data_IF_330717006490
#
_entry.id   IF_330717006490
#
_cell.length_a   1.000
_cell.length_b   1.000
_cell.length_c   1.000
_cell.angle_alpha   90.00
_cell.angle_beta   90.00
_cell.angle_gamma   90.00
#
_symmetry.space_group_name_H-M   'P 1'
#
loop_
_entity.id
_entity.type
_entity.pdbx_description
1 polymer ?
#
# COMPACT_ATOMS: atom_id res chain seq x y z
N UNK A 1 31.81 -6.36 45.25
CA UNK A 1 32.86 -5.49 44.62
C UNK A 1 33.41 -5.75 43.27
N UNK A 2 33.31 -5.19 42.67
CA UNK A 2 34.46 -5.30 41.40
C UNK A 2 35.49 -4.57 41.01
N UNK A 3 36.16 -5.52 39.84
CA UNK A 3 37.27 -4.84 39.42
C UNK A 3 37.71 -5.50 37.66
N UNK A 4 36.69 -3.92 37.09
CA UNK A 4 37.57 -3.70 36.01
C UNK A 4 38.91 -3.85 35.29
N UNK A 5 38.01 -4.02 33.56
CA UNK A 5 38.71 -3.64 32.80
C UNK A 5 40.15 -3.33 32.21
N UNK A 6 40.71 -3.37 30.87
CA UNK A 6 39.64 -2.72 29.91
C UNK A 6 40.35 -3.56 28.24
N UNK A 7 39.65 -2.28 27.45
CA UNK A 7 40.18 -2.30 25.80
C UNK A 7 40.30 -3.30 24.76
N UNK A 8 39.99 -3.07 23.57
CA UNK A 8 40.67 -2.94 22.47
C UNK A 8 39.69 -2.19 21.33
N UNK A 9 40.28 -1.48 21.36
CA UNK A 9 39.92 -0.44 20.45
C UNK A 9 40.53 -0.12 19.01
N UNK A 10 39.94 0.37 17.84
CA UNK A 10 40.13 0.88 16.74
C UNK A 10 39.15 0.73 15.59
N UNK A 11 38.40 2.57 16.24
CA UNK A 11 37.89 2.98 14.83
C UNK A 11 39.52 3.26 13.62
N UNK A 12 38.69 3.11 12.46
CA UNK A 12 39.62 4.30 11.58
C UNK A 12 38.22 4.63 10.03
N UNK A 13 38.61 5.80 9.87
CA UNK A 13 37.34 6.31 8.90
C UNK A 13 38.33 6.56 7.33
N UNK A 14 37.80 7.11 6.97
CA UNK A 14 38.02 7.59 5.63
C UNK A 14 38.92 7.24 4.30
N UNK A 15 38.36 7.22 3.04
CA UNK A 15 38.74 8.57 2.30
C UNK A 15 37.95 7.69 0.80
N UNK A 16 37.36 9.25 0.58
CA UNK A 16 37.14 9.27 -0.82
C UNK A 16 37.94 9.22 -2.21
N UNK A 17 37.78 8.32 -3.47
CA UNK A 17 37.86 9.01 -4.51
C UNK A 17 36.99 9.22 -5.59
N UNK A 18 36.66 10.32 -6.47
CA UNK A 18 36.35 10.36 -6.87
C UNK A 18 37.43 10.54 -8.63
N UNK A 19 36.88 9.69 -9.33
CA UNK A 19 38.04 9.45 -10.39
C UNK A 19 37.42 10.27 -11.50
N UNK A 20 37.77 11.70 -11.73
CA UNK A 20 37.35 12.11 -13.19
C UNK A 20 37.94 11.88 -14.14
N UNK A 21 37.81 11.14 -15.50
CA UNK A 21 38.71 11.18 -16.62
C UNK A 21 38.32 11.94 -17.87
N UNK A 22 39.12 13.51 -17.29
CA UNK A 22 39.25 14.17 -18.92
C UNK A 22 40.09 13.70 -19.78
N UNK A 23 39.99 13.45 -21.34
CA UNK A 23 41.18 13.13 -22.17
C UNK A 23 40.02 14.27 -23.62
N UNK A 24 41.01 14.73 -23.96
CA UNK A 24 40.85 16.09 -25.15
C UNK A 24 41.87 15.72 -26.47
N UNK A 25 40.83 15.93 -27.40
CA UNK A 25 41.49 16.28 -28.51
C UNK A 25 42.12 15.24 -29.93
N UNK A 26 41.41 15.44 -30.54
CA UNK A 26 42.33 15.45 -31.61
C UNK A 26 40.90 16.15 -33.17
N UNK A 27 40.90 16.98 -33.56
CA UNK A 27 40.81 17.81 -34.63
C UNK A 27 40.90 17.20 -35.90
N UNK A 28 40.02 17.88 -37.19
CA UNK A 28 39.91 18.22 -38.58
C UNK A 28 39.46 16.16 -39.12
N UNK A 29 38.76 16.71 -40.30
CA UNK A 29 37.82 17.96 -40.99
C UNK A 29 37.51 17.30 -42.11
N UNK A 30 35.99 18.29 -42.93
CA UNK A 30 35.10 17.80 -43.88
C UNK A 30 34.23 17.03 -42.94
N UNK A 31 33.27 18.50 -42.87
CA UNK A 31 32.07 19.11 -43.75
C UNK A 31 31.41 18.70 -44.72
N UNK A 32 29.80 18.54 -44.08
CA UNK A 32 28.74 18.47 -45.15
C UNK A 32 27.72 19.28 -44.72
N UNK A 33 27.23 20.53 -44.93
CA UNK A 33 26.35 20.63 -44.56
C UNK A 33 25.04 19.95 -44.73
N UNK A 34 24.16 20.00 -44.13
CA UNK A 34 22.88 19.18 -44.70
C UNK A 34 22.07 20.34 -43.85
N UNK A 35 21.87 21.51 -44.00
CA UNK A 35 20.66 23.03 -43.15
C UNK A 35 19.14 22.68 -43.81
N UNK A 36 18.46 22.31 -43.37
CA UNK A 36 16.84 22.95 -42.83
C UNK A 36 15.94 22.04 -43.85
N UNK A 37 15.42 21.23 -42.87
CA UNK A 37 14.07 20.63 -43.63
C UNK A 37 13.61 20.05 -42.27
N UNK A 38 12.98 20.68 -41.38
CA UNK A 38 11.73 20.51 -40.34
C UNK A 38 12.69 19.04 -39.38
N UNK A 39 12.94 20.01 -38.12
CA UNK A 39 13.01 19.45 -36.50
C UNK A 39 11.60 20.17 -36.11
N UNK A 40 10.28 19.30 -36.73
CA UNK A 40 8.96 19.49 -35.57
C UNK A 40 9.60 18.68 -34.58
N UNK A 41 9.97 19.80 -33.60
CA UNK A 41 10.07 18.92 -32.11
C UNK A 41 8.82 18.29 -31.99
N UNK A 42 8.57 16.95 -32.08
CA UNK A 42 7.69 16.29 -31.67
C UNK A 42 8.05 15.95 -30.08
N UNK A 43 7.60 17.36 -29.12
CA UNK A 43 7.45 17.41 -27.78
C UNK A 43 6.96 16.04 -27.19
N UNK A 44 7.62 15.16 -26.64
CA UNK A 44 7.12 14.11 -25.96
C UNK A 44 6.58 14.60 -24.55
N UNK A 45 4.77 13.83 -25.03
CA UNK A 45 4.07 15.01 -23.81
C UNK A 45 4.50 14.41 -22.28
N UNK A 46 5.03 14.99 -21.57
CA UNK A 46 5.26 14.99 -20.01
C UNK A 46 4.79 13.83 -19.69
N UNK A 47 5.26 12.79 -18.96
CA UNK A 47 4.33 11.32 -18.67
C UNK A 47 4.05 11.80 -17.25
N UNK A 48 3.00 11.01 -16.92
CA UNK A 48 2.05 11.51 -15.50
C UNK A 48 2.58 11.42 -14.69
N UNK A 49 3.12 12.09 -13.47
CA UNK A 49 3.64 10.98 -12.37
C UNK A 49 2.92 10.21 -12.00
N UNK A 50 3.76 8.55 -11.10
CA UNK A 50 3.46 7.70 -10.83
C UNK A 50 2.38 8.18 -9.69
N UNK A 51 1.38 7.57 -9.92
CA UNK A 51 0.39 7.45 -8.66
C UNK A 51 1.32 7.06 -7.00
N UNK A 52 1.28 8.19 -6.33
CA UNK A 52 1.79 8.51 -4.65
C UNK A 52 1.24 6.64 -4.05
N UNK A 53 1.90 6.36 -3.71
CA UNK A 53 1.16 4.95 -2.70
C UNK A 53 0.63 5.74 -1.16
N UNK A 54 -0.78 5.60 -1.37
CA UNK A 54 -1.77 5.81 -0.63
C UNK A 54 -0.73 4.70 0.92
N UNK A 55 -1.12 5.57 2.09
CA UNK A 55 -0.40 4.64 3.45
C UNK A 55 -1.42 3.49 3.89
N UNK A 56 -0.99 2.24 3.85
CA UNK A 56 -1.66 1.25 4.36
C UNK A 56 -2.20 1.19 5.52
N UNK A 57 -3.25 1.66 5.62
CA UNK A 57 -4.20 1.55 7.34
C UNK A 57 -3.67 0.13 7.72
N UNK A 58 -2.50 -0.04 9.03
CA UNK A 58 -2.78 -0.64 9.79
C UNK A 58 -2.90 -0.82 11.44
N UNK A 59 -3.08 -1.55 12.40
CA UNK A 59 -3.39 -1.39 13.43
C UNK A 59 -2.71 -0.26 14.34
N UNK A 60 -1.53 0.09 14.12
CA UNK A 60 -0.67 1.01 14.73
C UNK A 60 -0.72 2.46 13.95
N UNK A 61 -2.26 2.53 13.09
CA UNK A 61 -2.01 4.44 12.41
C UNK A 61 -2.87 5.34 13.12
N UNK A 62 -1.94 6.44 13.27
CA UNK A 62 -1.91 7.50 14.19
C UNK A 62 -3.58 8.06 13.96
N UNK A 63 -4.37 7.68 14.96
CA UNK A 63 -5.78 8.22 14.45
C UNK A 63 -7.15 7.08 15.01
N UNK A 64 -6.32 5.80 15.25
CA UNK A 64 -7.40 4.69 15.68
C UNK A 64 -8.18 5.11 16.94
N UNK A 65 -9.21 5.19 17.15
CA UNK A 65 -9.94 5.15 18.94
C UNK A 65 -9.53 3.90 19.68
N UNK A 66 -9.27 4.01 20.82
CA UNK A 66 -9.09 3.24 21.94
C UNK A 66 -10.25 2.69 22.10
N UNK A 67 -11.39 2.59 21.67
CA UNK A 67 -12.92 1.98 21.39
C UNK A 67 -12.73 0.78 20.66
N UNK A 68 -12.71 1.33 19.12
CA UNK A 68 -12.17 0.69 18.00
C UNK A 68 -11.08 -0.88 18.56
N UNK A 69 -9.81 -0.22 19.01
CA UNK A 69 -8.86 -1.08 19.55
C UNK A 69 -9.60 -2.61 20.41
N UNK A 70 -10.38 -1.92 21.54
CA UNK A 70 -11.28 -2.93 22.00
C UNK A 70 -12.65 -3.74 21.51
N UNK A 71 -13.12 -3.51 20.44
CA UNK A 71 -13.93 -4.03 19.90
C UNK A 71 -13.18 -4.88 18.89
N UNK A 72 -11.70 -4.50 18.60
CA UNK A 72 -11.49 -5.85 17.77
C UNK A 72 -10.65 -6.82 18.84
N UNK A 73 -10.37 -6.59 19.84
CA UNK A 73 -9.56 -7.36 20.46
C UNK A 73 -11.06 -8.58 21.35
N UNK A 74 -12.21 -7.90 21.11
CA UNK A 74 -13.59 -9.06 21.70
C UNK A 74 -13.84 -9.61 20.31
N UNK A 75 -13.63 -9.42 19.07
CA UNK A 75 -14.05 -9.89 17.85
C UNK A 75 -12.73 -10.66 17.44
N UNK A 76 -11.72 -11.03 18.24
CA UNK A 76 -10.49 -11.46 17.52
C UNK A 76 -10.55 -12.80 18.34
N UNK A 77 -10.71 -14.38 17.29
CA UNK A 77 -10.16 -15.25 18.28
C UNK A 77 -9.40 -16.30 17.28
N UNK A 78 -9.12 -17.56 18.01
CA UNK A 78 -8.44 -18.17 16.65
C UNK A 78 -8.97 -18.30 16.01
N UNK A 79 -10.43 -18.76 15.99
CA UNK A 79 -10.82 -18.92 14.79
C UNK A 79 -11.56 -18.06 13.69
N UNK A 80 -11.56 -16.78 14.27
CA UNK A 80 -11.65 -15.35 13.53
C UNK A 80 -10.56 -14.12 13.11
N UNK A 81 -10.11 -14.21 12.33
CA UNK A 81 -9.58 -12.76 12.02
C UNK A 81 -10.36 -11.62 11.36
N UNK A 82 -10.11 -10.31 11.99
CA UNK A 82 -10.92 -9.36 11.91
C UNK A 82 -9.42 -8.20 11.07
N UNK A 83 -10.52 -7.95 9.67
CA UNK A 83 -9.87 -7.29 9.19
C UNK A 83 -10.66 -5.65 9.19
N UNK A 84 -9.80 -4.93 8.85
CA UNK A 84 -10.30 -3.56 9.22
C UNK A 84 -10.19 -2.82 7.58
N UNK A 85 -11.47 -2.34 7.54
CA UNK A 85 -12.15 -1.68 6.08
C UNK A 85 -12.50 -0.40 6.82
N UNK A 86 -11.91 0.41 5.58
CA UNK A 86 -12.95 2.02 5.19
C UNK A 86 -13.77 1.88 4.31
N UNK A 87 -14.81 2.16 4.53
CA UNK A 87 -16.27 2.16 3.87
C UNK A 87 -16.37 3.62 3.67
N UNK A 88 -16.25 3.92 1.79
CA UNK A 88 -16.15 5.00 1.21
C UNK A 88 -17.27 5.49 1.46
N UNK A 89 -18.60 4.64 1.72
CA UNK A 89 -19.86 5.15 1.51
C UNK A 89 -20.44 6.14 2.96
N UNK A 90 -19.80 5.29 4.11
CA UNK A 90 -19.74 5.43 5.66
C UNK A 90 -18.68 6.76 5.70
N UNK A 91 -18.13 6.90 5.36
CA UNK A 91 -16.18 7.23 5.49
C UNK A 91 -16.22 6.53 6.92
N UNK A 92 -16.20 5.58 7.34
CA UNK A 92 -15.93 5.05 8.92
C UNK A 92 -15.28 4.11 8.53
N UNK A 93 -14.73 3.59 9.37
CA UNK A 93 -13.16 2.11 9.36
C UNK A 93 -14.34 1.12 10.12
N UNK A 94 -14.65 0.15 9.52
CA UNK A 94 -15.43 -0.91 10.00
C UNK A 94 -14.78 -2.58 10.48
N UNK A 95 -14.64 -3.10 11.46
CA UNK A 95 -13.98 -4.14 11.97
C UNK A 95 -14.94 -5.31 11.03
N UNK A 96 -14.17 -5.95 10.09
CA UNK A 96 -15.22 -6.67 9.45
C UNK A 96 -14.77 -8.31 10.06
N UNK A 97 -15.40 -9.57 10.79
CA UNK A 97 -15.01 -10.51 11.07
C UNK A 97 -15.19 -11.71 10.21
N UNK A 98 -13.78 -11.80 9.74
CA UNK A 98 -13.80 -12.96 8.98
C UNK A 98 -13.44 -14.23 9.59
N UNK A 99 -14.30 -15.76 9.21
CA UNK A 99 -14.02 -17.17 9.55
C UNK A 99 -12.18 -17.70 8.72
N UNK A 100 -11.43 -17.86 9.70
CA UNK A 100 -10.44 -18.20 8.66
C UNK A 100 -10.39 -19.80 8.19
N UNK A 101 -11.37 -20.41 8.43
CA UNK A 101 -11.55 -22.02 8.25
C UNK A 101 -12.23 -21.37 6.60
N UNK A 102 -12.90 -20.17 6.19
CA UNK A 102 -13.34 -20.32 5.11
C UNK A 102 -12.59 -19.76 3.57
N UNK A 103 -11.28 -18.50 4.12
CA UNK A 103 -10.31 -18.36 3.65
C UNK A 103 -9.54 -19.64 3.51
N UNK A 104 -9.06 -20.17 4.82
CA UNK A 104 -7.72 -21.24 4.09
C UNK A 104 -8.27 -22.56 3.66
N UNK A 105 -9.52 -23.00 3.33
CA UNK A 105 -9.85 -24.06 2.46
C UNK A 105 -10.50 -23.62 1.37
N UNK A 106 -10.17 -22.58 1.03
CA UNK A 106 -10.40 -22.33 -0.65
C UNK A 106 -9.95 -22.46 -1.65
N UNK A 107 -10.23 -22.83 -2.85
CA UNK A 107 -8.95 -23.15 -4.05
C UNK A 107 -8.79 -22.17 -4.25
N UNK A 108 -9.87 -20.94 -4.54
CA UNK A 108 -9.20 -19.65 -5.06
C UNK A 108 -8.12 -18.88 -4.37
N UNK A 109 -7.14 -18.42 -5.29
CA UNK A 109 -5.89 -17.46 -4.32
C UNK A 109 -6.81 -16.17 -3.63
N UNK A 110 -7.42 -15.73 -3.65
CA UNK A 110 -7.92 -14.46 -3.73
C UNK A 110 -9.75 -15.11 -3.64
N UNK A 111 -10.21 -14.56 -1.82
CA UNK A 111 -11.17 -15.48 -1.77
C UNK A 111 -12.59 -14.25 -1.76
N UNK A 112 -14.00 -13.87 -2.26
CA UNK A 112 -14.66 -12.47 -2.10
C UNK A 112 -15.53 -13.00 -1.16
N UNK A 113 -15.38 -12.39 0.18
CA UNK A 113 -16.21 -11.69 1.21
C UNK A 113 -17.27 -11.02 1.28
N UNK A 114 -18.88 -11.08 1.33
CA UNK A 114 -19.27 -9.61 0.79
C UNK A 114 -19.95 -9.76 2.75
N UNK A 115 -19.86 -8.68 2.90
CA UNK A 115 -20.04 -7.91 4.61
C UNK A 115 -21.45 -7.36 4.53
N UNK A 116 -22.81 -7.45 5.16
CA UNK A 116 -23.30 -6.24 4.58
C UNK A 116 -23.55 -5.12 5.47
N UNK A 117 -22.88 -4.45 5.76
CA UNK A 117 -23.03 -3.06 6.88
C UNK A 117 -23.93 -2.02 6.85
N UNK A 118 -24.77 -1.67 7.83
CA UNK A 118 -25.49 -0.43 8.17
C UNK A 118 -25.24 0.40 8.54
N UNK A 119 -25.52 1.80 8.27
CA UNK A 119 -24.34 2.86 9.14
C UNK A 119 -25.32 3.48 10.40
N UNK A 120 -24.57 3.64 11.36
CA UNK A 120 -25.43 3.91 12.58
C UNK A 120 -26.10 5.55 12.20
N UNK A 121 -25.46 6.61 10.89
CA UNK A 121 -25.85 7.79 11.01
C UNK A 121 -27.45 7.45 9.93
N UNK A 122 -26.76 7.02 9.27
CA UNK A 122 -27.96 7.19 7.57
C UNK A 122 -28.22 5.68 7.68
N UNK A 123 -29.61 5.34 7.08
CA UNK A 123 -30.62 4.18 7.55
C UNK A 123 -30.26 3.33 6.41
N UNK A 124 -29.23 3.28 5.92
CA UNK A 124 -29.03 3.32 4.41
C UNK A 124 -27.80 1.81 4.80
N UNK A 125 -27.86 0.79 4.03
CA UNK A 125 -27.15 -1.16 3.96
C UNK A 125 -26.65 -1.34 3.00
N UNK A 126 -25.69 -0.87 2.66
CA UNK A 126 -24.51 -1.37 1.88
C UNK A 126 -23.96 -2.78 1.97
N UNK A 127 -23.68 -3.78 0.55
CA UNK A 127 -22.82 -4.77 1.30
C UNK A 127 -21.10 -3.98 0.68
N UNK A 128 -20.54 -4.88 1.25
CA UNK A 128 -18.92 -4.73 0.99
C UNK A 128 -18.58 -6.14 0.75
N UNK A 129 -18.05 -6.07 -0.46
CA UNK A 129 -17.23 -6.96 -1.15
C UNK A 129 -16.09 -7.09 -0.84
N UNK A 130 -15.15 -7.86 0.20
CA UNK A 130 -13.33 -7.87 0.52
C UNK A 130 -13.06 -9.08 -0.61
N UNK A 131 -12.32 -8.87 -1.98
CA UNK A 131 -11.34 -9.77 -2.14
C UNK A 131 -10.12 -10.17 -1.34
N UNK A 132 -9.98 -10.91 -0.70
CA UNK A 132 -8.85 -11.70 0.13
C UNK A 132 -7.71 -12.24 -0.20
N UNK A 133 -6.86 -12.17 0.34
CA UNK A 133 -6.01 -13.57 0.33
C UNK A 133 -5.96 -14.19 1.57
N UNK A 134 -4.84 -15.35 1.49
CA UNK A 134 -4.55 -15.95 2.24
C UNK A 134 -4.31 -15.71 3.33
N UNK A 135 -3.64 -14.48 3.39
CA UNK A 135 -2.90 -13.60 4.57
C UNK A 135 -3.67 -12.30 5.44
N UNK A 136 -5.21 -12.83 4.58
CA UNK A 136 -6.16 -12.09 4.73
C UNK A 136 -5.77 -10.52 4.99
N UNK A 137 -4.80 -10.08 3.24
CA UNK A 137 -4.83 -8.95 3.06
C UNK A 137 -5.76 -8.12 1.89
N UNK A 138 -6.17 -7.50 2.44
CA UNK A 138 -7.22 -7.13 0.96
C UNK A 138 -6.71 -6.21 0.10
N UNK A 139 -7.43 -7.25 -1.40
CA UNK A 139 -6.59 -6.36 -2.60
C UNK A 139 -7.39 -6.05 -3.51
N UNK A 140 -8.72 -6.26 -3.29
CA UNK A 140 -10.16 -5.45 -3.54
C UNK A 140 -11.24 -5.29 -2.81
N UNK A 141 -11.55 -3.78 -3.14
CA UNK A 141 -12.93 -3.74 -2.14
C UNK A 141 -13.70 -3.23 -3.32
N UNK A 142 -15.16 -3.43 -3.03
CA UNK A 142 -16.40 -3.17 -3.94
C UNK A 142 -17.59 -2.46 -3.09
N UNK A 143 -18.13 -1.86 -2.84
CA UNK A 143 -19.48 -1.46 -2.34
C UNK A 143 -20.53 -1.60 -3.59
N UNK A 144 -21.54 -2.52 -2.79
CA UNK A 144 -22.87 -2.53 -3.57
C UNK A 144 -24.28 -1.85 -2.92
N UNK A 145 -25.33 -1.65 -3.07
CA UNK A 145 -26.45 -1.37 -3.02
C UNK A 145 -27.07 -2.76 -2.55
N UNK A 146 -27.50 -3.10 -1.58
CA UNK A 146 -28.33 -3.81 -1.06
C UNK A 146 -30.10 -3.43 -1.33
N UNK A 147 -30.83 -4.49 -2.50
CA UNK A 147 -31.78 -4.31 -2.22
C UNK A 147 -32.86 -5.30 -1.94
N UNK A 148 -33.89 -5.08 -1.20
CA UNK A 148 -34.92 -6.28 -0.59
C UNK A 148 -35.93 -6.49 -1.41
N UNK A 149 -36.50 -7.83 -1.67
CA UNK A 149 -37.07 -7.95 -2.20
C UNK A 149 -38.38 -8.17 -1.47
N UNK A 150 -39.64 -7.41 -1.57
CA UNK A 150 -41.35 -7.50 -0.99
C UNK A 150 -41.11 -9.49 -1.12
N UNK A 151 -41.70 -9.98 -0.20
CA UNK A 151 -42.18 -11.17 -0.20
C UNK A 151 -43.15 -11.60 -0.64
#
# INVERSE_FOLDING_TARGET
TPKSNPKFSSKKNKDEKKSSIKIKKKKDKANVDFSIVEDVELGIPLVPESPKKKNKLTVNSPGLSADLLQKLKRLESDKIKVVLVNCERCKEIIPVPIPKNYINKSDLPVVPISYVHSNSHMKDQHCITLHLDHDFDIRRQRISDVVFSPE
#
